data_IF_616267895005
#
_entry.id   IF_616267895005
#
_cell.length_a   1.000
_cell.length_b   1.000
_cell.length_c   1.000
_cell.angle_alpha   90.00
_cell.angle_beta   90.00
_cell.angle_gamma   90.00
#
_symmetry.space_group_name_H-M   'P 1'
#
loop_
_entity.id
_entity.type
_entity.pdbx_description
1 polymer ?
#
# COMPACT_ATOMS: atom_id res chain seq x y z
N UNK A 1 19.95 0.57 15.76
CA UNK A 1 19.10 0.58 17.10
C UNK A 1 18.15 1.40 16.72
N UNK A 2 17.20 1.18 16.67
CA UNK A 2 15.47 2.10 16.70
C UNK A 2 15.70 2.80 18.29
N UNK A 3 14.89 4.28 17.59
CA UNK A 3 14.86 4.95 18.90
C UNK A 3 12.99 4.94 18.64
N UNK A 4 12.43 4.49 18.48
CA UNK A 4 11.16 4.40 17.99
C UNK A 4 10.24 3.72 18.39
N UNK A 5 10.70 2.09 18.38
CA UNK A 5 10.52 0.73 18.26
C UNK A 5 9.98 0.64 19.91
N UNK A 6 10.60 1.42 21.02
CA UNK A 6 9.70 1.17 22.23
C UNK A 6 8.91 2.22 22.68
N UNK A 7 8.90 3.03 21.48
CA UNK A 7 7.75 4.21 22.02
C UNK A 7 6.38 4.15 20.63
N UNK A 8 5.30 4.75 20.95
CA UNK A 8 4.45 4.90 20.07
C UNK A 8 5.27 6.09 18.93
N UNK A 9 4.20 6.21 17.79
CA UNK A 9 4.46 7.37 16.73
C UNK A 9 2.81 7.68 16.01
N UNK A 10 3.28 9.27 15.95
CA UNK A 10 2.18 9.78 15.46
C UNK A 10 2.62 10.35 13.86
N UNK A 11 1.79 10.07 12.53
CA UNK A 11 1.94 10.98 11.83
C UNK A 11 0.68 11.26 10.72
N UNK A 12 0.95 12.97 10.01
CA UNK A 12 -0.13 13.00 9.56
C UNK A 12 0.27 13.15 7.98
N UNK A 13 -0.28 12.36 6.86
CA UNK A 13 -0.02 12.13 5.46
C UNK A 13 0.15 13.93 5.00
N UNK A 14 -0.45 15.02 5.68
CA UNK A 14 -0.21 16.20 5.19
C UNK A 14 0.89 16.56 5.61
N UNK A 15 1.75 16.02 6.42
CA UNK A 15 3.18 16.78 6.82
C UNK A 15 4.44 15.50 6.26
N UNK A 16 3.92 14.59 4.96
CA UNK A 16 4.89 13.84 4.51
C UNK A 16 5.17 14.37 3.27
N UNK A 17 6.12 14.42 3.12
CA UNK A 17 5.95 14.53 1.29
C UNK A 17 5.82 13.30 0.55
N UNK A 18 5.29 13.36 -0.64
CA UNK A 18 4.75 12.29 -1.50
C UNK A 18 5.80 11.51 -2.54
N UNK A 19 6.02 11.05 -2.49
CA UNK A 19 7.09 10.01 -3.93
C UNK A 19 5.95 9.50 -4.93
N UNK A 20 6.46 9.39 -6.46
CA UNK A 20 5.55 8.45 -7.58
C UNK A 20 6.37 7.12 -7.07
N UNK A 21 5.42 6.04 -7.32
CA UNK A 21 5.67 4.89 -7.47
C UNK A 21 4.86 4.02 -8.30
N UNK A 22 5.10 2.85 -7.86
CA UNK A 22 4.38 1.80 -9.43
C UNK A 22 2.45 2.54 -9.02
N UNK A 23 2.02 2.14 -8.14
CA UNK A 23 0.55 2.22 -7.55
C UNK A 23 -0.07 4.36 -7.66
N UNK A 24 1.06 4.90 -7.36
CA UNK A 24 0.82 6.49 -7.52
C UNK A 24 1.70 7.25 -6.69
N UNK A 25 1.19 8.01 -5.88
CA UNK A 25 1.62 8.97 -4.70
C UNK A 25 1.32 8.87 -3.75
N UNK A 26 2.68 7.93 -3.30
CA UNK A 26 3.07 7.44 -1.34
C UNK A 26 3.45 8.36 -0.88
N UNK A 27 2.75 8.84 0.33
CA UNK A 27 3.19 9.35 1.72
C UNK A 27 3.36 7.95 2.22
N UNK A 28 5.15 7.70 3.02
CA UNK A 28 4.91 6.66 3.99
C UNK A 28 4.41 7.02 5.58
N UNK A 29 3.77 6.48 6.19
CA UNK A 29 3.05 6.99 7.57
C UNK A 29 4.16 6.28 8.46
N UNK A 30 4.40 4.69 8.28
CA UNK A 30 5.24 4.02 9.04
C UNK A 30 6.01 3.10 8.06
N UNK A 31 7.29 3.11 8.38
CA UNK A 31 8.31 2.83 7.12
C UNK A 31 9.54 2.06 8.28
N UNK A 32 10.32 1.23 7.16
CA UNK A 32 11.10 0.54 7.86
C UNK A 32 12.02 1.31 8.70
N UNK A 33 12.25 2.17 8.65
CA UNK A 33 13.43 2.62 10.02
C UNK A 33 12.87 3.07 11.05
N UNK A 34 11.31 2.77 11.11
CA UNK A 34 10.57 3.05 12.32
C UNK A 34 10.60 1.83 13.37
N UNK A 35 10.62 0.10 12.57
CA UNK A 35 11.17 -0.42 13.10
C UNK A 35 9.52 -0.82 13.62
N UNK A 36 8.55 -0.92 13.01
CA UNK A 36 7.13 -1.30 13.57
C UNK A 36 6.76 -2.75 13.14
N UNK A 37 5.94 -3.46 13.24
CA UNK A 37 5.51 -4.84 12.49
C UNK A 37 5.53 -4.50 10.98
N UNK A 38 5.09 -3.67 11.44
CA UNK A 38 4.23 -3.38 9.54
C UNK A 38 4.74 -2.07 9.02
N UNK A 39 4.52 -2.00 7.58
CA UNK A 39 4.63 -0.14 7.22
C UNK A 39 3.34 0.26 6.46
N UNK A 40 3.28 1.48 6.91
CA UNK A 40 1.68 1.81 6.61
C UNK A 40 1.72 3.30 5.44
N UNK A 41 1.45 3.06 4.48
CA UNK A 41 1.11 3.92 3.55
C UNK A 41 -0.14 4.87 3.30
N UNK A 42 -0.18 5.80 3.05
CA UNK A 42 -1.36 6.68 2.76
C UNK A 42 -0.86 6.61 0.96
N UNK A 43 -1.29 6.40 -0.13
CA UNK A 43 -1.44 6.11 -1.31
C UNK A 43 -2.79 7.11 -2.38
N UNK A 44 -2.62 7.83 -2.85
CA UNK A 44 -3.45 8.74 -3.83
C UNK A 44 -3.09 7.96 -5.14
N UNK A 45 -3.66 6.52 -5.81
CA UNK A 45 -3.78 6.00 -6.70
C UNK A 45 -4.72 6.78 -8.06
N UNK A 46 -3.67 6.92 -9.25
CA UNK A 46 -4.27 7.57 -10.49
C UNK A 46 -4.07 6.08 -11.48
N UNK A 47 -3.11 5.52 -11.66
CA UNK A 47 -2.73 4.86 -12.65
C UNK A 47 -1.94 3.63 -12.30
N UNK A 48 -2.39 2.35 -11.30
CA UNK A 48 -1.88 2.00 -11.44
C UNK A 48 -1.29 0.55 -12.51
N UNK A 49 0.09 -0.04 -12.33
CA UNK A 49 0.61 -0.90 -12.94
C UNK A 49 0.22 -2.62 -12.39
N UNK A 50 0.08 -3.60 -12.97
CA UNK A 50 -0.03 -4.83 -12.57
C UNK A 50 0.82 -5.21 -12.02
N UNK A 51 1.22 -5.65 -10.63
CA UNK A 51 2.07 -5.96 -9.90
C UNK A 51 2.14 -7.45 -9.10
N UNK A 52 3.22 -7.87 -8.48
CA UNK A 52 3.11 -8.61 -7.40
C UNK A 52 4.11 -8.30 -6.67
N UNK A 53 3.87 -9.13 -5.18
CA UNK A 53 4.99 -8.93 -3.46
C UNK A 53 4.89 -10.37 -3.65
N UNK A 54 6.40 -10.80 -3.74
CA UNK A 54 6.42 -12.14 -3.60
C UNK A 54 7.08 -12.49 -2.11
N UNK A 55 7.02 -11.13 -1.18
CA UNK A 55 8.00 -11.54 0.23
C UNK A 55 6.62 -10.94 0.98
N UNK A 56 5.66 -10.24 0.29
CA UNK A 56 4.88 -9.21 1.67
C UNK A 56 3.68 -8.93 1.21
N UNK A 57 2.74 -9.46 2.08
CA UNK A 57 1.46 -9.45 2.16
C UNK A 57 0.81 -7.78 2.52
N UNK A 58 0.05 -7.42 1.61
CA UNK A 58 -0.60 -6.35 1.60
C UNK A 58 -2.07 -5.75 1.86
N UNK A 59 -2.25 -5.11 2.33
CA UNK A 59 -3.74 -4.78 2.68
C UNK A 59 -4.26 -3.68 2.45
N UNK A 60 -4.83 -3.33 1.69
CA UNK A 60 -5.74 -2.20 1.24
C UNK A 60 -6.88 -1.87 1.92
N UNK A 61 -7.05 -0.41 2.62
CA UNK A 61 -8.35 -0.09 2.92
C UNK A 61 -8.47 1.54 2.25
N UNK A 62 -9.86 1.05 1.45
CA UNK A 62 -10.55 2.69 0.73
C UNK A 62 -10.88 3.57 1.30
N UNK A 63 -10.38 4.74 1.45
CA UNK A 63 -10.46 5.89 2.41
C UNK A 63 -11.47 6.78 1.44
N UNK A 64 -10.99 6.65 0.16
CA UNK A 64 -12.05 7.77 -1.03
C UNK A 64 -11.94 7.28 -2.64
N UNK A 65 -12.53 7.81 -2.86
CA UNK A 65 -12.89 7.29 -4.07
C UNK A 65 -13.62 5.59 -4.52
N UNK A 66 -13.62 5.69 -6.05
CA UNK A 66 -13.96 4.52 -6.67
C UNK A 66 -13.64 3.85 -7.25
N UNK A 67 -13.35 2.59 -7.74
CA UNK A 67 -13.08 1.58 -8.72
C UNK A 67 -13.02 0.51 -8.30
N UNK A 68 -12.14 -0.30 -9.25
CA UNK A 68 -11.88 -1.58 -8.72
C UNK A 68 -10.54 -2.10 -8.97
N UNK A 69 -10.69 -3.41 -8.32
CA UNK A 69 -9.18 -4.32 -8.31
C UNK A 69 -9.17 -5.47 -8.92
N UNK A 70 -8.25 -5.88 -9.88
CA UNK A 70 -7.62 -7.47 -10.57
C UNK A 70 -6.90 -7.67 -9.67
N UNK A 71 -7.69 -8.98 -9.43
CA UNK A 71 -6.70 -10.10 -8.21
C UNK A 71 -6.62 -11.19 -8.48
N UNK A 72 -5.37 -11.59 -10.17
CA UNK A 72 -5.38 -12.73 -10.30
C UNK A 72 -6.03 -12.50 -11.65
N UNK A 73 -6.89 -13.31 -11.95
CA UNK A 73 -8.21 -13.04 -13.06
C UNK A 73 -9.29 -12.76 -12.74
N UNK A 74 -9.88 -12.13 -11.43
CA UNK A 74 -10.80 -11.67 -10.71
C UNK A 74 -10.75 -10.53 -10.39
N UNK A 75 -11.74 -9.86 -10.65
CA UNK A 75 -12.39 -8.53 -10.26
C UNK A 75 -13.01 -7.91 -9.35
N UNK A 76 -12.73 -7.02 -8.60
CA UNK A 76 -13.64 -6.39 -7.45
C UNK A 76 -14.23 -5.27 -7.71
N UNK A 77 -15.37 -4.86 -6.95
CA UNK A 77 -15.26 -3.12 -6.47
C UNK A 77 -15.03 -2.99 -5.47
N UNK A 78 -14.15 -1.50 -5.56
CA UNK A 78 -13.38 -0.74 -4.79
C UNK A 78 -14.67 0.57 -4.62
N UNK A 79 -15.00 0.52 -3.13
CA UNK A 79 -15.49 2.33 -2.57
C UNK A 79 -14.73 2.24 -1.18
N UNK A 80 -15.23 3.80 -1.14
CA UNK A 80 -14.69 3.54 0.61
C UNK A 80 -15.36 2.84 1.74
N UNK A 81 -14.05 2.37 2.41
CA UNK A 81 -14.58 1.19 3.80
C UNK A 81 -14.03 -0.06 3.06
N UNK A 82 -13.76 -0.27 2.24
CA UNK A 82 -13.40 -1.58 1.95
C UNK A 82 -12.08 -2.13 1.98
N UNK A 83 -12.04 -3.24 2.77
CA UNK A 83 -10.58 -3.59 2.44
C UNK A 83 -10.55 -4.68 1.80
N UNK A 84 -9.22 -4.72 1.17
CA UNK A 84 -8.56 -5.98 -0.01
C UNK A 84 -7.81 -6.77 1.16
N UNK A 85 -7.45 -8.01 1.29
CA UNK A 85 -6.48 -8.43 1.95
C UNK A 85 -5.65 -8.93 0.33
N UNK A 86 -4.03 -8.74 0.08
CA UNK A 86 -3.62 -9.56 -1.24
C UNK A 86 -2.45 -10.03 -0.47
N UNK A 87 -2.71 -11.44 -0.72
CA UNK A 87 -1.56 -12.28 -0.21
C UNK A 87 0.12 -12.38 -0.93
N UNK A 88 1.06 -12.63 -0.59
CA UNK A 88 2.17 -12.16 -1.43
C UNK A 88 2.09 -13.65 -2.75
N UNK A 89 2.53 -12.80 -3.70
CA UNK A 89 2.44 -13.85 -4.98
C UNK A 89 0.61 -13.25 -5.83
N UNK A 90 -0.05 -13.05 -5.40
CA UNK A 90 -1.47 -12.41 -5.70
C UNK A 90 -0.74 -11.14 -6.69
N UNK A 91 -1.31 -11.29 -8.08
CA UNK A 91 -0.67 -10.36 -9.21
C UNK A 91 -2.27 -8.97 -9.23
N UNK A 92 -2.02 -7.99 -9.02
CA UNK A 92 -2.78 -7.16 -8.45
C UNK A 92 -2.91 -6.10 -9.35
N UNK A 93 -4.12 -4.93 -9.28
CA UNK A 93 -3.41 -3.57 -9.93
C UNK A 93 -5.33 -3.34 -9.60
N UNK A 94 -5.05 -2.28 -8.76
CA UNK A 94 -6.21 -0.63 -8.79
C UNK A 94 -6.06 -0.07 -9.89
N UNK A 95 -7.88 0.21 -10.40
CA UNK A 95 -8.57 1.17 -11.31
C UNK A 95 -9.17 2.06 -10.92
N UNK A 96 -8.74 3.03 -11.32
CA UNK A 96 -9.82 4.30 -10.82
C UNK A 96 -8.99 5.04 -9.85
N UNK A 97 -9.52 6.66 -9.82
CA UNK A 97 -9.06 7.16 -8.86
C UNK A 97 -9.37 6.98 -7.37
N UNK A 98 -8.12 6.92 -6.59
CA UNK A 98 -8.78 6.38 -4.83
C UNK A 98 -7.57 6.65 -4.06
N UNK A 99 -7.95 7.14 -3.06
CA UNK A 99 -7.54 7.50 -1.86
C UNK A 99 -7.26 5.90 -0.61
N UNK A 100 -6.11 5.63 -0.57
CA UNK A 100 -5.77 3.99 0.09
C UNK A 100 -4.98 4.26 1.09
N UNK A 101 -5.56 3.28 2.09
CA UNK A 101 -4.02 3.38 3.05
C UNK A 101 -3.43 1.60 2.84
N UNK A 102 -2.22 1.63 3.05
CA UNK A 102 -1.72 0.35 2.40
C UNK A 102 -0.88 -0.20 3.56
N UNK A 103 -0.77 -1.50 4.41
CA UNK A 103 -0.34 -2.57 5.19
C UNK A 103 0.53 -3.29 4.40
N UNK A 104 1.82 -3.22 4.75
CA UNK A 104 2.83 -4.34 4.35
C UNK A 104 3.27 -5.08 5.40
N UNK A 105 2.98 -6.25 4.92
CA UNK A 105 3.91 -6.97 6.26
C UNK A 105 4.79 -8.42 5.78
N UNK A 106 5.48 -8.41 6.15
CA UNK A 106 6.64 -7.79 6.82
C UNK A 106 7.13 -6.47 6.16
N UNK A 107 7.47 -5.78 7.28
CA UNK A 107 8.48 -4.50 7.13
C UNK A 107 9.61 -4.78 6.39
N UNK A 108 10.39 -3.47 5.56
CA UNK A 108 11.40 -4.01 5.58
C UNK A 108 11.75 -4.76 3.86
N UNK A 109 10.97 -4.67 3.23
CA UNK A 109 10.61 -5.36 1.91
C UNK A 109 10.80 -4.74 0.82
N UNK A 110 11.54 -3.37 0.63
CA UNK A 110 11.26 -2.08 -0.23
C UNK A 110 11.15 -2.69 -1.77
N UNK A 111 11.76 -3.15 -2.07
CA UNK A 111 12.25 -3.75 -3.31
C UNK A 111 11.33 -5.03 -3.99
N UNK A 112 10.29 -4.98 -3.54
CA UNK A 112 10.08 -6.67 -3.43
C UNK A 112 8.23 -6.24 -4.17
N UNK A 113 8.40 -5.53 -5.45
CA UNK A 113 7.52 -5.18 -6.35
C UNK A 113 7.96 -5.92 -7.63
N UNK A 114 7.42 -6.57 -8.03
CA UNK A 114 7.40 -7.23 -9.27
C UNK A 114 6.03 -6.58 -10.58
N UNK A 115 6.57 -5.54 -11.34
CA UNK A 115 5.93 -5.06 -12.13
C UNK A 115 5.89 -6.06 -13.30
N UNK A 116 4.96 -6.38 -13.74
CA UNK A 116 4.08 -6.87 -14.95
C UNK A 116 3.34 -6.41 -16.50
N UNK A 117 3.73 -5.18 -16.16
CA UNK A 117 2.96 -3.84 -17.56
C UNK A 117 4.02 -3.04 -17.69
#
# INVERSE_FOLDING_TARGET
MSTIATKFLRRDPAEVDPWAETCGQIRPLIEERDEAAAEVHHVEIDHAKLHYHAKTDEIYYIIDGSGTMVLDDEEIELHAGVVVYVPRGVKHKAVGKLTVLTVCIPRGVLHDVHELE
#
